data_IF_426925327587
#
_entry.id   IF_426925327587
#
_cell.length_a   1.000
_cell.length_b   1.000
_cell.length_c   1.000
_cell.angle_alpha   90.00
_cell.angle_beta   90.00
_cell.angle_gamma   90.00
#
_symmetry.space_group_name_H-M   'P 1'
#
loop_
_entity.id
_entity.type
_entity.pdbx_description
1 polymer ?
#
# COMPACT_ATOMS: atom_id res chain seq x y z
N UNK A 1 0.24 25.07 10.00
CA UNK A 1 -0.42 25.06 8.46
C UNK A 1 -1.45 23.62 8.66
N UNK A 2 -2.46 24.06 8.34
CA UNK A 2 -3.35 22.55 8.27
C UNK A 2 -3.21 21.98 6.91
N UNK A 3 -3.01 20.83 7.15
CA UNK A 3 -2.67 19.78 5.91
C UNK A 3 -3.94 19.53 5.50
N UNK A 4 -3.84 19.65 4.07
CA UNK A 4 -4.87 19.74 3.24
C UNK A 4 -5.21 18.43 3.45
N UNK A 5 -6.24 17.66 3.83
CA UNK A 5 -6.68 16.21 3.60
C UNK A 5 -7.01 15.88 2.78
N UNK A 6 -7.27 16.74 1.26
CA UNK A 6 -7.47 16.05 0.19
C UNK A 6 -6.73 17.15 -0.81
N UNK A 7 -5.53 17.27 -1.54
CA UNK A 7 -5.05 18.00 -1.72
C UNK A 7 -4.91 17.95 -3.12
N UNK A 8 -5.32 16.59 -4.02
CA UNK A 8 -6.30 16.19 -5.27
C UNK A 8 -7.64 16.18 -5.49
N UNK A 9 -8.79 16.54 -4.50
CA UNK A 9 -9.63 16.64 -4.28
C UNK A 9 -10.43 15.28 -4.95
N UNK A 10 -9.82 13.91 -4.24
CA UNK A 10 -10.40 13.08 -4.75
C UNK A 10 -11.36 12.33 -3.85
N UNK A 11 -11.48 13.17 -2.19
CA UNK A 11 -12.23 12.58 -1.54
C UNK A 11 -13.51 12.17 -1.97
N UNK A 12 -14.63 13.36 -2.81
CA UNK A 12 -15.63 13.15 -3.12
C UNK A 12 -16.33 11.87 -4.19
N UNK A 13 -14.90 11.29 -4.44
CA UNK A 13 -14.98 10.08 -5.22
C UNK A 13 -14.72 8.95 -4.47
N UNK A 14 -14.80 8.87 -3.25
CA UNK A 14 -14.78 7.69 -2.32
C UNK A 14 -16.11 7.98 -1.57
N UNK A 15 -16.61 6.15 -1.77
CA UNK A 15 -17.51 6.45 -1.23
C UNK A 15 -17.62 6.02 0.32
N UNK A 16 -18.56 6.70 1.29
CA UNK A 16 -18.37 6.59 2.27
C UNK A 16 -19.25 5.29 3.01
N UNK A 17 -19.36 4.62 3.59
CA UNK A 17 -20.25 3.26 3.93
C UNK A 17 -20.04 3.02 5.33
N UNK A 18 -21.39 3.38 6.22
CA UNK A 18 -21.30 3.12 7.47
C UNK A 18 -21.91 1.80 7.98
N UNK A 19 -21.10 1.31 9.03
CA UNK A 19 -21.43 0.09 9.65
C UNK A 19 -21.22 -0.86 8.61
N UNK A 20 -20.00 -0.85 8.45
CA UNK A 20 -19.46 -2.19 7.30
C UNK A 20 -18.25 -2.40 7.63
N UNK A 21 -17.79 -3.73 8.12
CA UNK A 21 -18.32 -5.03 7.98
C UNK A 21 -19.52 -5.55 8.86
N UNK A 22 -18.89 -4.17 10.06
CA UNK A 22 -19.95 -4.85 11.40
C UNK A 22 -20.32 -3.47 11.80
N UNK A 23 -21.04 -2.97 12.87
CA UNK A 23 -21.96 -1.80 13.14
C UNK A 23 -20.54 -1.17 13.86
N UNK A 24 -20.67 0.28 13.74
CA UNK A 24 -19.64 1.01 14.29
C UNK A 24 -18.33 1.36 13.48
N UNK A 25 -18.29 1.11 12.37
CA UNK A 25 -16.93 0.69 11.40
C UNK A 25 -17.76 1.59 10.13
N UNK A 26 -16.64 2.64 9.78
CA UNK A 26 -17.19 3.52 9.00
C UNK A 26 -15.75 3.28 8.30
N UNK A 27 -16.75 2.57 6.75
CA UNK A 27 -15.69 1.73 5.57
C UNK A 27 -15.55 3.26 4.21
N UNK A 28 -14.34 2.83 4.00
CA UNK A 28 -13.75 3.84 3.11
C UNK A 28 -13.98 2.84 1.72
N UNK A 29 -15.01 3.05 1.13
CA UNK A 29 -14.95 2.91 -0.43
C UNK A 29 -14.61 3.47 -1.41
N UNK A 30 -13.23 2.65 -2.29
CA UNK A 30 -12.90 3.00 -3.08
C UNK A 30 -13.52 2.72 -4.63
N UNK A 31 -14.49 2.13 -4.96
CA UNK A 31 -14.71 1.30 -5.98
C UNK A 31 -15.36 2.52 -6.56
N UNK A 32 -16.10 3.52 -6.34
CA UNK A 32 -16.28 4.54 -6.87
C UNK A 32 -15.53 4.98 -7.43
N UNK A 33 -14.47 5.72 -6.77
CA UNK A 33 -13.45 6.19 -7.08
C UNK A 33 -12.77 5.47 -8.76
N UNK A 34 -12.24 4.20 -8.52
CA UNK A 34 -12.15 3.20 -9.52
C UNK A 34 -12.84 3.13 -10.98
N UNK A 35 -14.32 3.22 -10.30
CA UNK A 35 -15.32 3.48 -11.45
C UNK A 35 -15.69 4.79 -12.32
N UNK A 36 -15.07 5.73 -11.94
CA UNK A 36 -15.27 7.24 -12.20
C UNK A 36 -13.99 7.36 -13.09
N UNK A 37 -13.42 7.15 -14.25
CA UNK A 37 -12.22 6.95 -15.23
C UNK A 37 -11.40 8.17 -14.62
N UNK A 38 -12.02 9.07 -15.01
CA UNK A 38 -11.03 10.70 -14.78
C UNK A 38 -10.10 10.63 -13.12
N UNK A 39 -11.06 10.20 -12.00
CA UNK A 39 -10.73 9.68 -10.91
C UNK A 39 -9.54 8.56 -10.50
N UNK A 40 -9.83 8.06 -11.21
CA UNK A 40 -8.91 6.83 -11.40
C UNK A 40 -7.84 7.22 -12.10
N UNK A 41 -8.06 7.49 -13.42
CA UNK A 41 -6.81 8.04 -13.94
C UNK A 41 -5.82 8.95 -13.20
N UNK A 42 -6.73 10.62 -12.56
CA UNK A 42 -5.81 11.00 -11.87
C UNK A 42 -5.12 10.12 -10.55
N UNK A 43 -5.86 9.62 -10.18
CA UNK A 43 -5.00 8.63 -8.93
C UNK A 43 -3.86 7.81 -8.96
N UNK A 44 -3.68 7.08 -10.58
CA UNK A 44 -2.57 6.33 -10.77
C UNK A 44 -1.95 7.41 -10.95
N UNK A 45 -1.82 8.45 -11.93
CA UNK A 45 -0.78 9.29 -12.13
C UNK A 45 -0.50 9.84 -10.68
N UNK A 46 -0.76 10.40 -10.05
CA UNK A 46 -0.49 10.86 -8.96
C UNK A 46 1.00 9.76 -7.89
N UNK A 47 -0.03 8.67 -7.64
CA UNK A 47 1.04 7.76 -7.45
C UNK A 47 2.29 6.73 -8.21
N UNK A 48 1.88 7.14 -9.47
CA UNK A 48 3.12 7.45 -10.40
C UNK A 48 4.28 8.49 -10.03
N UNK A 49 3.49 9.75 -10.04
CA UNK A 49 4.67 10.60 -9.91
C UNK A 49 5.41 10.34 -8.87
N UNK A 50 4.91 9.98 -7.33
CA UNK A 50 5.40 10.08 -6.19
C UNK A 50 6.34 8.94 -6.36
N UNK A 51 6.51 7.48 -6.83
CA UNK A 51 6.96 6.25 -7.30
C UNK A 51 7.78 7.19 -8.18
N UNK A 52 8.18 7.57 -9.06
CA UNK A 52 8.98 8.31 -9.71
C UNK A 52 10.22 9.57 -9.28
N UNK A 53 9.67 10.52 -7.87
CA UNK A 53 10.32 10.94 -7.38
C UNK A 53 11.01 10.25 -6.10
N UNK A 54 10.72 9.29 -5.52
CA UNK A 54 11.20 7.94 -4.96
C UNK A 54 12.14 7.34 -5.78
N UNK A 55 12.34 7.21 -6.63
CA UNK A 55 13.49 7.25 -7.76
C UNK A 55 13.32 5.24 -7.45
N UNK A 56 12.11 4.87 -7.69
CA UNK A 56 11.44 3.73 -7.72
C UNK A 56 12.18 2.39 -8.58
N UNK A 57 12.93 1.30 -8.01
CA UNK A 57 12.83 0.66 -9.05
C UNK A 57 12.44 -1.06 -8.85
N UNK A 58 11.45 -1.02 -8.39
CA UNK A 58 10.34 -1.87 -7.72
C UNK A 58 9.01 -1.62 -7.46
N UNK A 59 8.35 -1.86 -7.82
CA UNK A 59 6.80 -2.02 -7.77
C UNK A 59 6.36 -3.33 -6.57
N UNK A 60 6.21 -3.08 -5.35
CA UNK A 60 5.52 -4.50 -4.74
C UNK A 60 4.14 -4.19 -4.15
N UNK A 61 3.43 -4.76 -4.06
CA UNK A 61 1.78 -4.96 -3.95
C UNK A 61 0.96 -5.98 -3.12
N UNK A 62 -0.14 -5.53 -2.04
CA UNK A 62 -0.74 -6.43 -1.22
C UNK A 62 -1.90 -6.98 -1.79
N UNK A 63 -2.29 -7.84 -1.61
CA UNK A 63 -3.82 -8.43 -2.26
C UNK A 63 -4.82 -7.75 -1.68
N UNK A 64 -5.67 -7.29 -2.06
CA UNK A 64 -6.46 -7.31 -3.57
C UNK A 64 -5.96 -5.72 -4.12
N UNK A 65 -6.44 -4.95 -3.43
CA UNK A 65 -7.00 -3.96 -4.01
C UNK A 65 -5.97 -2.88 -4.59
N UNK A 66 -4.43 -3.20 -3.79
CA UNK A 66 -3.32 -2.45 -3.95
C UNK A 66 -3.01 -2.40 -5.71
N UNK A 67 -3.34 -3.83 -5.94
CA UNK A 67 -3.07 -4.56 -7.00
C UNK A 67 -3.55 -3.30 -8.15
N UNK A 68 -4.98 -2.61 -8.15
CA UNK A 68 -5.00 -2.03 -9.55
C UNK A 68 -4.07 -1.00 -9.58
N UNK A 69 -3.72 -0.28 -8.33
CA UNK A 69 -3.00 0.87 -8.71
C UNK A 69 -1.13 0.16 -9.17
N UNK A 70 -1.33 -0.89 -8.54
CA UNK A 70 0.44 -0.98 -8.50
C UNK A 70 0.65 -1.52 -9.71
N UNK A 71 -0.39 -2.12 -10.60
CA UNK A 71 -0.38 -2.68 -11.93
C UNK A 71 -0.03 -1.32 -12.93
N UNK A 72 -0.91 -0.06 -12.74
CA UNK A 72 -0.73 0.98 -13.64
C UNK A 72 0.82 1.46 -13.27
N UNK A 73 0.95 1.45 -11.94
CA UNK A 73 2.44 2.33 -11.22
C UNK A 73 3.76 2.03 -12.04
N UNK A 74 3.69 0.14 -12.15
CA UNK A 74 4.50 -0.19 -12.59
C UNK A 74 4.57 -0.43 -14.28
N UNK A 75 3.53 -0.72 -14.59
CA UNK A 75 3.18 -0.51 -16.13
C UNK A 75 3.96 0.95 -16.83
N UNK A 76 3.78 1.93 -16.36
CA UNK A 76 3.96 3.30 -16.39
C UNK A 76 5.81 3.79 -16.37
N UNK A 77 5.88 3.03 -15.53
CA UNK A 77 7.06 3.41 -15.29
C UNK A 77 8.10 1.98 -15.82
N UNK A 78 7.50 0.98 -16.56
CA UNK A 78 8.45 0.15 -16.76
C UNK A 78 9.35 -0.95 -15.57
N UNK A 79 8.59 -0.89 -14.62
CA UNK A 79 9.55 -1.63 -13.42
C UNK A 79 8.54 -3.01 -13.34
N UNK A 80 9.77 -4.45 -12.54
CA UNK A 80 9.28 -5.15 -12.21
C UNK A 80 8.03 -4.68 -10.96
N UNK A 81 6.90 -5.95 -10.86
CA UNK A 81 5.43 -5.98 -10.36
C UNK A 81 5.68 -6.89 -9.39
N UNK A 82 5.72 -6.64 -8.32
CA UNK A 82 6.06 -7.92 -7.28
C UNK A 82 4.87 -7.94 -6.14
N UNK A 83 4.26 -9.46 -6.18
CA UNK A 83 3.35 -9.82 -5.64
C UNK A 83 3.50 -10.15 -4.24
N UNK A 84 2.56 -9.59 -3.21
CA UNK A 84 2.62 -10.05 -1.68
C UNK A 84 1.27 -10.34 -1.38
N UNK A 85 0.73 -11.50 -0.92
CA UNK A 85 -0.45 -12.67 -1.48
C UNK A 85 -0.57 -13.56 0.05
N UNK A 86 -1.50 -13.69 0.52
CA UNK A 86 -2.34 -14.21 1.20
C UNK A 86 -1.37 -15.99 0.88
N UNK A 87 -1.22 -16.24 2.14
CA UNK A 87 -0.90 -17.75 2.27
C UNK A 87 -1.48 -18.46 1.14
N UNK A 88 -0.75 -19.37 0.04
CA UNK A 88 -1.78 -20.66 -0.62
C UNK A 88 -1.63 -20.26 -2.10
N UNK A 89 -1.54 -18.60 -2.41
CA UNK A 89 -2.10 -17.87 -3.24
C UNK A 89 -0.73 -17.74 -4.31
N UNK A 90 0.32 -17.58 -4.13
CA UNK A 90 1.48 -17.75 -5.13
C UNK A 90 2.33 -19.36 -5.38
N UNK A 91 2.61 -19.41 -6.92
CA UNK A 91 3.10 -20.79 -7.32
C UNK A 91 4.55 -20.76 -6.97
N UNK A 92 4.76 -22.15 -6.75
CA UNK A 92 6.25 -21.93 -6.07
C UNK A 92 7.04 -21.90 -4.61
N UNK A 93 8.34 -21.48 -4.23
CA UNK A 93 8.30 -21.57 -2.76
C UNK A 93 8.34 -19.62 -2.62
N UNK A 94 7.80 -19.39 -1.28
CA UNK A 94 7.53 -18.61 -1.05
C UNK A 94 8.33 -18.27 0.27
N UNK A 95 9.16 -17.10 1.03
CA UNK A 95 8.81 -16.41 2.29
C UNK A 95 7.68 -15.91 2.68
N UNK A 96 7.41 -16.28 4.01
CA UNK A 96 5.81 -15.96 4.92
C UNK A 96 5.97 -14.90 5.83
N UNK A 97 5.53 -13.68 6.05
CA UNK A 97 5.25 -13.22 7.56
C UNK A 97 4.04 -13.03 8.17
N UNK A 98 4.29 -13.74 9.19
CA UNK A 98 2.96 -13.44 10.11
C UNK A 98 2.82 -12.26 10.77
N UNK A 99 1.76 -12.16 10.96
CA UNK A 99 1.65 -10.43 11.85
C UNK A 99 -0.17 -10.67 12.57
N UNK A 100 -0.50 -9.73 13.62
CA UNK A 100 -1.26 -9.60 13.59
C UNK A 100 -2.59 -8.73 13.42
N UNK A 101 -3.42 -8.69 13.81
CA UNK A 101 -4.62 -7.74 13.19
C UNK A 101 -5.85 -7.65 14.37
N UNK A 102 -6.25 -6.68 14.23
CA UNK A 102 -7.09 -6.49 15.79
C UNK A 102 -8.15 -7.76 16.34
N UNK A 103 -8.50 -8.35 15.42
CA UNK A 103 -9.14 -9.62 15.67
C UNK A 103 -8.57 -10.97 14.90
N UNK A 104 -7.24 -11.09 15.82
CA UNK A 104 -6.42 -12.39 14.50
C UNK A 104 -5.34 -12.33 14.32
N UNK A 105 -4.39 -13.23 14.30
CA UNK A 105 -3.18 -13.26 13.05
C UNK A 105 -3.45 -13.44 11.53
N UNK A 106 -2.90 -12.85 11.01
CA UNK A 106 -3.17 -13.43 9.42
C UNK A 106 -1.15 -13.23 8.73
N UNK A 107 -1.37 -13.95 7.83
CA UNK A 107 0.33 -14.47 7.20
C UNK A 107 0.44 -13.40 5.81
N UNK A 108 0.92 -12.88 5.47
CA UNK A 108 1.22 -12.16 3.49
C UNK A 108 2.99 -13.33 3.43
N UNK A 109 3.00 -13.73 1.91
CA UNK A 109 3.70 -14.10 1.43
C UNK A 109 4.81 -13.50 0.46
N UNK A 110 5.71 -13.88 -0.19
CA UNK A 110 6.13 -13.05 -0.90
C UNK A 110 6.85 -14.62 -2.10
N UNK A 111 7.19 -14.80 -3.56
CA UNK A 111 8.07 -15.76 -4.16
C UNK A 111 9.42 -15.09 -3.56
N UNK A 112 10.08 -16.62 -3.11
CA UNK A 112 11.25 -16.53 -3.23
C UNK A 112 12.28 -16.14 -4.25
N UNK A 113 11.82 -16.70 -5.36
CA UNK A 113 12.53 -16.01 -6.83
C UNK A 113 11.93 -14.79 -7.37
N UNK A 114 11.48 -13.99 -7.10
CA UNK A 114 11.37 -13.05 -7.24
C UNK A 114 12.26 -11.54 -7.95
N UNK A 115 12.17 -10.79 -8.65
CA UNK A 115 13.30 -9.67 -9.47
C UNK A 115 14.13 -8.82 -8.09
N UNK A 116 13.27 -8.79 -6.87
CA UNK A 116 13.90 -7.91 -5.55
C UNK A 116 15.31 -8.36 -5.43
N UNK A 117 16.05 -7.74 -5.34
CA UNK A 117 17.94 -7.48 -4.60
C UNK A 117 18.10 -5.98 -3.57
N UNK A 118 18.80 -6.10 -2.81
CA UNK A 118 19.35 -5.32 -2.00
C UNK A 118 19.57 -3.92 -2.32
N UNK A 119 19.86 -3.65 -3.65
CA UNK A 119 19.76 -2.26 -3.94
C UNK A 119 18.73 -1.35 -4.64
N UNK A 120 17.79 -2.25 -4.64
CA UNK A 120 16.35 -1.72 -5.11
C UNK A 120 15.82 -0.87 -4.17
N UNK A 121 14.77 0.41 -4.61
CA UNK A 121 14.07 1.02 -4.32
C UNK A 121 12.90 0.67 -4.66
N UNK A 122 12.12 0.36 -3.20
CA UNK A 122 10.76 -0.58 -3.44
C UNK A 122 9.67 0.41 -3.01
N UNK A 123 8.73 0.37 -4.02
CA UNK A 123 7.57 1.05 -3.53
C UNK A 123 6.37 0.09 -3.25
N UNK A 124 5.94 0.12 -1.97
CA UNK A 124 5.01 -0.95 -1.68
C UNK A 124 3.16 -0.41 -1.79
N UNK A 125 2.87 -0.52 -2.98
CA UNK A 125 1.39 0.28 -2.89
C UNK A 125 -0.01 -0.82 -2.34
N UNK A 126 -0.63 0.10 -1.88
CA UNK A 126 -1.82 -0.51 -1.24
C UNK A 126 -3.08 0.82 -1.03
N UNK A 127 -4.38 0.54 -1.53
CA UNK A 127 -5.38 0.94 -1.31
C UNK A 127 -5.61 1.74 0.01
N UNK A 128 -5.34 1.53 1.24
CA UNK A 128 -6.14 2.39 2.19
C UNK A 128 -4.51 1.77 3.60
N UNK A 129 -3.99 2.11 4.44
CA UNK A 129 -3.31 2.36 5.63
C UNK A 129 -4.24 2.36 6.44
N UNK A 130 -4.45 1.51 7.30
CA UNK A 130 -4.98 1.66 8.86
C UNK A 130 -4.18 1.29 9.81
N UNK A 131 -3.97 0.46 10.42
CA UNK A 131 -3.41 -0.12 11.14
C UNK A 131 -1.94 -0.37 11.14
N UNK A 132 -1.42 -0.45 9.93
CA UNK A 132 -0.32 -0.50 9.55
C UNK A 132 0.78 -2.47 9.35
N UNK A 133 -0.29 -3.12 9.89
CA UNK A 133 0.59 -4.18 10.20
C UNK A 133 0.58 -4.92 8.95
N UNK A 134 0.10 -4.77 7.38
CA UNK A 134 -0.12 -5.83 6.83
C UNK A 134 1.07 -5.12 5.81
N UNK A 135 1.06 -4.00 5.72
CA UNK A 135 2.24 -3.14 5.18
C UNK A 135 3.52 -3.32 5.53
N UNK A 136 3.85 -3.25 7.20
CA UNK A 136 4.82 -3.38 7.47
C UNK A 136 4.95 -5.00 7.51
N UNK A 137 4.26 -6.12 7.82
CA UNK A 137 4.89 -7.39 6.84
C UNK A 137 5.29 -7.51 6.07
N UNK A 138 5.09 -7.08 4.69
CA UNK A 138 5.42 -6.42 3.52
C UNK A 138 6.84 -6.13 3.66
N UNK A 139 6.95 -5.52 4.40
CA UNK A 139 8.52 -4.59 4.12
C UNK A 139 9.08 -5.47 4.86
N UNK A 140 9.21 -6.04 6.17
CA UNK A 140 9.88 -6.77 6.32
C UNK A 140 10.43 -7.96 5.86
N UNK A 141 9.12 -8.67 4.81
CA UNK A 141 9.60 -9.59 4.31
C UNK A 141 11.05 -9.14 2.54
N UNK A 142 11.06 -8.08 2.65
CA UNK A 142 11.99 -7.29 1.95
C UNK A 142 13.29 -7.22 2.38
N UNK A 143 13.06 -6.60 3.72
CA UNK A 143 14.24 -6.66 4.10
C UNK A 143 15.06 -7.95 4.83
N UNK A 144 14.00 -8.43 5.44
CA UNK A 144 14.97 -9.88 5.78
C UNK A 144 15.02 -10.93 5.29
N UNK A 145 14.60 -10.88 3.93
CA UNK A 145 15.05 -12.04 3.05
C UNK A 145 15.60 -11.42 1.24
N UNK A 146 15.77 -10.35 1.27
CA UNK A 146 16.34 -9.76 0.12
C UNK A 146 17.15 -8.91 0.58
N UNK A 147 17.10 -8.12 1.66
CA UNK A 147 18.14 -6.80 2.16
C UNK A 147 18.40 -5.79 1.72
N UNK A 148 16.94 -5.54 1.19
CA UNK A 148 16.63 -4.17 1.01
C UNK A 148 16.66 -3.12 2.25
N UNK A 149 17.16 -2.39 1.89
CA UNK A 149 17.23 -1.41 3.49
C UNK A 149 15.71 -0.74 3.28
N UNK A 150 15.11 -0.23 4.46
CA UNK A 150 14.63 0.33 5.46
C UNK A 150 14.51 1.77 4.53
N UNK A 151 15.17 2.45 4.08
CA UNK A 151 15.16 3.50 3.65
C UNK A 151 14.99 3.80 2.05
N UNK A 152 14.93 2.64 1.60
CA UNK A 152 14.75 2.10 0.21
C UNK A 152 13.32 1.37 0.06
N UNK A 153 12.38 1.94 1.21
CA UNK A 153 11.10 1.24 1.12
C UNK A 153 10.23 2.21 1.60
N UNK A 154 9.21 2.66 0.24
CA UNK A 154 8.53 3.80 0.69
C UNK A 154 6.62 2.64 0.66
N UNK A 155 6.20 3.13 1.38
CA UNK A 155 4.48 2.51 1.45
C UNK A 155 3.88 3.93 1.00
N UNK A 156 3.16 3.42 -0.30
CA UNK A 156 2.43 4.00 -0.84
C UNK A 156 0.59 3.74 -0.82
N UNK A 157 0.09 4.51 -0.45
CA UNK A 157 -1.53 4.31 -0.22
C UNK A 157 -2.62 5.67 -0.87
N UNK A 158 -3.79 5.03 -1.81
CA UNK A 158 -4.63 6.07 -2.05
C UNK A 158 -5.15 6.58 -0.58
N UNK A 159 -5.34 6.18 0.57
CA UNK A 159 -5.98 6.81 2.30
C UNK A 159 -5.02 6.47 3.39
N UNK A 160 -4.77 7.14 4.04
CA UNK A 160 -4.57 7.23 5.52
C UNK A 160 -5.62 7.01 6.22
N UNK A 161 -5.70 6.14 7.25
CA UNK A 161 -6.20 6.58 8.43
C UNK A 161 -5.70 6.71 10.02
N UNK A 162 -5.72 7.93 9.98
CA UNK A 162 -4.30 8.34 10.99
C UNK A 162 -4.84 8.23 12.30
N UNK A 163 -6.23 8.17 12.65
CA UNK A 163 -6.33 8.10 14.05
C UNK A 163 -6.32 6.55 14.61
N UNK A 164 -5.92 5.66 13.58
CA UNK A 164 -5.69 4.22 13.70
C UNK A 164 -4.30 3.71 14.18
N UNK A 165 -3.34 4.67 13.86
CA UNK A 165 -1.57 4.98 14.19
C UNK A 165 -0.86 4.34 13.13
N UNK A 166 -1.49 3.65 12.17
CA UNK A 166 -0.66 2.92 11.10
C UNK A 166 0.42 3.69 10.51
N UNK A 167 0.09 4.65 9.67
CA UNK A 167 1.27 5.73 9.58
C UNK A 167 1.90 6.25 10.14
N UNK A 168 2.21 6.38 11.19
CA UNK A 168 3.21 7.10 12.43
C UNK A 168 3.81 5.53 12.88
N UNK A 169 3.04 4.74 12.80
CA UNK A 169 3.84 2.94 13.07
C UNK A 169 5.02 2.71 12.17
N UNK A 170 4.69 3.29 11.10
CA UNK A 170 5.04 2.45 9.53
C UNK A 170 6.63 3.52 10.09
N UNK A 171 6.15 4.96 9.98
CA UNK A 171 7.21 5.95 9.85
C UNK A 171 8.37 5.61 10.95
N UNK A 172 7.84 5.47 12.46
CA UNK A 172 8.34 4.92 13.31
C UNK A 172 9.63 4.11 13.19
N UNK A 173 9.32 2.79 12.37
CA UNK A 173 10.30 2.16 11.94
C UNK A 173 11.29 2.16 10.69
N UNK A 174 11.14 3.39 10.38
CA UNK A 174 12.58 4.25 9.10
C UNK A 174 11.50 3.29 8.16
N UNK A 175 10.34 3.16 7.74
CA UNK A 175 9.82 3.61 6.80
C UNK A 175 9.63 4.59 6.17
N UNK A 176 9.93 4.87 4.24
CA UNK A 176 8.56 5.98 3.98
C UNK A 176 7.32 5.70 4.11
N UNK A 177 6.54 6.62 4.26
CA UNK A 177 5.20 6.82 3.93
C UNK A 177 4.20 8.03 3.56
N UNK A 178 3.49 7.86 2.39
CA UNK A 178 2.84 8.66 1.31
C UNK A 178 1.49 8.26 1.02
N UNK A 179 0.99 8.95 1.50
CA UNK A 179 -0.64 8.79 0.99
C UNK A 179 -1.67 10.09 -0.02
N UNK A 180 -2.50 9.78 -0.71
CA UNK A 180 -3.31 11.07 -1.28
C UNK A 180 -4.10 11.72 -0.50
N UNK A 181 -4.98 10.90 0.78
CA UNK A 181 -6.13 11.56 0.80
C UNK A 181 -6.09 10.59 2.44
N UNK A 182 -6.38 12.13 3.69
CA UNK A 182 -6.54 11.63 4.94
C UNK A 182 -7.72 11.44 5.53
N UNK A 183 -8.31 10.69 5.94
CA UNK A 183 -9.41 10.78 6.91
C UNK A 183 -9.36 10.76 8.39
N UNK A 184 -9.27 11.77 8.81
CA UNK A 184 -9.38 11.86 10.47
C UNK A 184 -11.27 11.40 11.03
N UNK A 185 -11.61 11.27 12.48
CA UNK A 185 -12.33 10.77 12.22
C UNK A 185 -13.09 12.44 12.81
#
# INVERSE_FOLDING_TARGET
>A
MKLMSDPYNLKQFVRTVEDFPIDGITFRDITSLIETPDAFIKTCNKLTEISKLFDATSIASIESRGFIFAGSIAKDLSLPFILARKPGKLPNKTFIKDFDLEYGSTSIEIQKNTMVNKSDRVVIVDDLVATGGTAIACAELLTENFNVLNENILILAVIDLPDLGGSQLIADQGYGIETLLSYTS
#
